data_IF_818184427891
#
_entry.id   IF_818184427891
#
_cell.length_a   1.000
_cell.length_b   1.000
_cell.length_c   1.000
_cell.angle_alpha   90.00
_cell.angle_beta   90.00
_cell.angle_gamma   90.00
#
_symmetry.space_group_name_H-M   'P 1'
#
loop_
_entity.id
_entity.type
_entity.pdbx_description
1 polymer ?
#
# COMPACT_ATOMS: atom_id res chain seq x y z
N UNK A 1 -5.38 -11.37 -18.56
CA UNK A 1 -6.48 -11.59 -19.22
C UNK A 1 -7.46 -11.04 -17.59
N UNK A 2 -8.68 -10.03 -17.76
CA UNK A 2 -9.63 -9.51 -16.74
C UNK A 2 -10.51 -8.66 -16.79
N UNK A 3 -11.43 -8.04 -15.93
CA UNK A 3 -11.84 -7.38 -16.19
C UNK A 3 -11.15 -5.88 -16.42
N UNK A 4 -11.62 -4.85 -17.41
CA UNK A 4 -10.54 -3.68 -17.45
C UNK A 4 -11.19 -2.98 -16.56
N UNK A 5 -9.78 -2.44 -16.23
CA UNK A 5 -9.63 -0.98 -15.00
C UNK A 5 -8.59 0.10 -15.68
N UNK A 6 -9.31 1.27 -15.24
CA UNK A 6 -9.04 2.74 -15.31
C UNK A 6 -9.12 3.24 -14.29
N UNK A 7 -7.63 3.70 -13.87
CA UNK A 7 -7.39 3.45 -12.39
C UNK A 7 -6.56 5.39 -11.95
N UNK A 8 -7.68 6.26 -11.64
CA UNK A 8 -7.06 7.76 -11.20
C UNK A 8 -6.33 7.83 -10.01
N UNK A 9 -5.29 7.87 -10.02
CA UNK A 9 -4.91 8.24 -8.07
C UNK A 9 -4.23 9.55 -8.02
N UNK A 10 -4.90 10.26 -7.31
CA UNK A 10 -4.86 12.31 -7.16
C UNK A 10 -4.21 11.96 -5.76
N UNK A 11 -2.44 12.71 -5.69
CA UNK A 11 -1.95 13.10 -4.37
C UNK A 11 -2.42 14.54 -4.17
N UNK A 12 -2.16 14.62 -2.91
CA UNK A 12 -2.55 16.29 -2.22
C UNK A 12 -1.57 15.82 -0.75
N UNK A 13 -0.66 17.14 -1.12
CA UNK A 13 0.24 17.52 0.20
C UNK A 13 -1.01 17.90 1.59
N UNK A 14 -1.18 17.24 2.20
CA UNK A 14 -1.81 17.57 3.37
C UNK A 14 -1.25 18.68 4.48
N UNK A 15 0.00 19.18 4.19
CA UNK A 15 0.48 20.39 4.71
C UNK A 15 -0.11 21.25 4.13
N UNK A 16 -0.06 21.34 2.69
CA UNK A 16 -0.12 22.72 1.66
C UNK A 16 -2.36 22.68 1.50
N UNK A 17 -2.66 21.44 1.02
CA UNK A 17 -3.41 21.15 0.34
C UNK A 17 -3.37 20.81 -1.35
N UNK A 18 -2.17 21.06 -1.62
CA UNK A 18 -2.00 21.54 -3.26
C UNK A 18 -1.82 20.04 -3.88
N UNK A 19 -1.86 19.65 -5.25
CA UNK A 19 -1.67 19.03 -5.38
C UNK A 19 -0.21 18.24 -5.59
N UNK A 20 0.08 17.13 -5.53
CA UNK A 20 1.52 16.62 -5.49
C UNK A 20 1.87 16.71 -7.09
N UNK A 21 2.84 17.67 -7.67
CA UNK A 21 3.21 16.84 -8.89
C UNK A 21 4.59 16.66 -9.07
N UNK A 22 4.75 15.43 -10.34
CA UNK A 22 6.30 14.78 -10.17
C UNK A 22 6.72 14.13 -8.97
N UNK A 23 5.12 13.60 -8.08
CA UNK A 23 5.58 12.25 -7.36
C UNK A 23 5.97 11.30 -8.40
N UNK A 24 6.85 10.06 -8.16
CA UNK A 24 6.57 8.78 -9.17
C UNK A 24 5.45 7.72 -8.12
N UNK A 25 4.70 7.36 -8.84
CA UNK A 25 4.01 6.11 -8.05
C UNK A 25 3.78 4.94 -8.40
N UNK A 26 4.01 4.19 -7.99
CA UNK A 26 4.10 2.66 -8.28
C UNK A 26 2.88 2.09 -7.76
N UNK A 27 2.36 1.21 -8.96
CA UNK A 27 0.79 0.76 -8.69
C UNK A 27 1.04 -0.34 -9.33
N UNK A 28 0.85 -1.25 -8.19
CA UNK A 28 1.35 -3.12 -8.16
C UNK A 28 0.16 -3.83 -7.74
N UNK A 29 -0.25 -4.58 -8.36
CA UNK A 29 -1.53 -5.45 -8.02
C UNK A 29 -1.13 -7.29 -8.33
N UNK A 30 -2.45 -8.05 -7.88
CA UNK A 30 -1.79 -9.52 -8.41
C UNK A 30 -2.68 -9.61 -9.78
N UNK A 31 -2.69 -10.76 -10.92
CA UNK A 31 -3.47 -11.14 -11.35
C UNK A 31 -5.02 -11.45 -11.47
N UNK A 32 -5.55 -11.73 -11.93
CA UNK A 32 -6.94 -12.37 -11.56
C UNK A 32 -7.00 -13.98 -10.91
N UNK A 33 -5.95 -14.75 -11.26
CA UNK A 33 -5.51 -16.03 -10.12
C UNK A 33 -4.91 -15.82 -8.91
N UNK A 34 -4.55 -14.55 -8.17
CA UNK A 34 -3.66 -14.05 -6.92
C UNK A 34 -2.40 -14.04 -7.19
N UNK A 35 -1.83 -14.36 -8.40
CA UNK A 35 -0.47 -14.12 -8.91
C UNK A 35 0.45 -12.83 -8.93
N UNK A 36 1.23 -12.22 -8.45
CA UNK A 36 2.03 -11.10 -8.66
C UNK A 36 3.46 -11.23 -9.15
N UNK A 37 3.25 -10.51 -10.25
CA UNK A 37 4.85 -10.60 -11.10
C UNK A 37 6.18 -9.51 -10.16
N UNK A 38 6.73 -10.84 -10.36
CA UNK A 38 8.23 -10.22 -9.68
C UNK A 38 8.45 -11.88 -7.80
N UNK A 39 7.19 -12.39 -7.80
CA UNK A 39 6.93 -12.77 -6.83
C UNK A 39 7.29 -14.41 -6.78
N UNK A 40 8.42 -15.43 -6.63
CA UNK A 40 8.44 -16.79 -6.66
C UNK A 40 7.88 -17.36 -5.22
N UNK A 41 6.60 -17.19 -5.17
CA UNK A 41 6.43 -17.81 -3.60
C UNK A 41 5.14 -18.62 -3.48
N UNK A 42 4.86 -19.30 -2.07
CA UNK A 42 3.18 -19.85 -2.52
C UNK A 42 2.47 -18.62 -2.01
N UNK A 43 1.20 -18.46 -2.52
CA UNK A 43 0.31 -18.02 -2.18
C UNK A 43 0.05 -17.12 -2.67
N UNK A 44 0.72 -15.38 -2.93
CA UNK A 44 0.23 -14.45 -3.62
C UNK A 44 1.29 -14.23 -4.94
N UNK A 45 2.03 -15.61 -4.87
CA UNK A 45 3.08 -15.99 -6.04
C UNK A 45 3.04 -17.09 -6.85
N UNK A 46 3.99 -17.29 -7.52
CA UNK A 46 3.95 -18.30 -8.61
C UNK A 46 5.59 -19.67 -7.91
N UNK A 47 5.20 -20.67 -6.85
CA UNK A 47 6.62 -21.26 -6.32
C UNK A 47 7.10 -22.11 -7.61
N UNK A 48 5.89 -22.65 -8.74
CA UNK A 48 6.45 -23.50 -9.48
C UNK A 48 7.22 -22.61 -10.87
N UNK A 49 6.83 -21.90 -10.96
CA UNK A 49 7.69 -20.91 -12.17
C UNK A 49 8.75 -19.85 -11.51
N UNK A 50 9.66 -20.13 -11.41
CA UNK A 50 10.94 -19.47 -10.88
C UNK A 50 11.23 -18.53 -12.09
N UNK A 51 10.59 -17.94 -13.10
CA UNK A 51 11.10 -17.10 -13.89
C UNK A 51 10.23 -15.66 -13.82
N UNK A 52 9.08 -16.12 -12.71
CA UNK A 52 8.26 -14.98 -12.13
C UNK A 52 9.09 -13.44 -11.70
N UNK A 53 9.63 -14.45 -11.31
CA UNK A 53 11.02 -12.94 -10.52
C UNK A 53 11.80 -11.98 -11.48
N UNK A 54 11.30 -12.29 -12.79
CA UNK A 54 11.70 -10.94 -13.61
C UNK A 54 10.62 -10.67 -14.66
N UNK A 55 9.35 -11.11 -14.24
CA UNK A 55 8.12 -10.81 -14.32
C UNK A 55 7.57 -9.34 -14.49
N UNK A 56 6.98 -8.50 -15.08
CA UNK A 56 6.29 -6.87 -14.31
C UNK A 56 5.36 -6.60 -14.78
N UNK A 57 4.16 -7.90 -15.02
CA UNK A 57 2.68 -7.91 -15.40
C UNK A 57 1.93 -7.09 -14.32
N UNK A 58 0.85 -6.06 -14.71
CA UNK A 58 0.44 -5.28 -13.05
C UNK A 58 1.04 -4.50 -12.80
N UNK A 59 2.17 -4.31 -12.56
CA UNK A 59 2.98 -2.83 -11.88
C UNK A 59 3.55 -1.96 -13.00
N UNK A 60 3.32 -1.15 -12.52
CA UNK A 60 3.30 0.47 -13.19
C UNK A 60 4.27 1.44 -12.43
N UNK A 61 5.24 2.30 -12.65
CA UNK A 61 5.35 3.48 -12.56
C UNK A 61 5.00 5.06 -13.07
N UNK A 62 4.27 5.95 -12.88
CA UNK A 62 4.04 6.76 -13.39
C UNK A 62 3.64 8.31 -12.77
N UNK A 63 4.73 9.44 -13.35
CA UNK A 63 4.47 10.37 -12.65
C UNK A 63 3.09 11.15 -12.36
N UNK A 64 2.62 11.99 -11.22
CA UNK A 64 1.90 12.91 -11.00
C UNK A 64 1.65 13.86 -12.08
N UNK A 65 0.70 13.87 -12.79
CA UNK A 65 0.74 15.26 -13.31
C UNK A 65 0.57 16.58 -12.94
N UNK A 66 0.11 17.88 -13.34
CA UNK A 66 0.15 18.98 -12.69
C UNK A 66 -1.01 18.86 -11.64
N UNK A 67 -2.11 18.12 -11.76
CA UNK A 67 -3.43 18.32 -10.57
C UNK A 67 -3.12 17.01 -9.77
N UNK A 68 -1.76 16.78 -9.73
CA UNK A 68 -1.22 15.64 -8.89
C UNK A 68 -2.08 14.17 -9.42
N UNK A 69 -2.35 13.95 -10.64
CA UNK A 69 -2.91 12.77 -10.72
C UNK A 69 -2.04 11.61 -11.59
N UNK A 70 -2.18 10.80 -11.43
CA UNK A 70 -1.35 9.03 -12.02
C UNK A 70 -2.52 8.31 -12.73
N UNK A 71 -2.43 8.20 -13.39
CA UNK A 71 -3.86 7.33 -14.64
C UNK A 71 -3.05 6.11 -14.89
N UNK A 72 -3.58 4.85 -14.66
CA UNK A 72 -3.15 3.85 -14.80
C UNK A 72 -4.38 2.90 -15.66
N UNK A 73 -3.95 1.86 -16.93
CA UNK A 73 -4.95 0.92 -17.60
C UNK A 73 -4.35 -0.41 -17.15
N UNK A 74 -5.25 -1.11 -16.40
CA UNK A 74 -5.00 -2.36 -16.09
C UNK A 74 -6.15 -3.30 -16.13
N UNK A 75 -6.24 -4.44 -15.62
CA UNK A 75 -7.38 -5.28 -15.26
C UNK A 75 -7.44 -5.31 -13.56
N UNK A 76 -8.65 -5.17 -13.13
CA UNK A 76 -9.21 -5.46 -12.30
C UNK A 76 -8.15 -6.44 -11.05
N UNK A 77 -7.99 -6.23 -10.01
CA UNK A 77 -7.15 -7.33 -9.19
C UNK A 77 -8.00 -8.66 -9.04
N UNK A 78 -7.41 -9.72 -8.78
CA UNK A 78 -7.85 -11.40 -8.53
C UNK A 78 -7.89 -10.59 -7.13
N UNK A 79 -7.85 -12.33 -5.99
CA UNK A 79 -7.65 -12.17 -4.96
C UNK A 79 -6.53 -13.57 -4.74
N UNK A 80 -5.81 -13.36 -3.40
CA UNK A 80 -5.17 -14.68 -2.74
C UNK A 80 -5.90 -14.82 -1.29
N UNK A 81 -5.32 -15.87 -0.83
CA UNK A 81 -5.74 -16.24 0.33
C UNK A 81 -5.43 -15.40 1.70
N UNK A 82 -6.08 -15.13 2.92
CA UNK A 82 -5.75 -13.99 3.63
C UNK A 82 -6.16 -12.20 3.88
N UNK A 83 -6.46 -12.02 2.15
CA UNK A 83 -6.42 -11.11 1.88
C UNK A 83 -7.53 -10.46 1.33
N UNK A 84 -8.14 -9.30 1.13
CA UNK A 84 -9.34 -8.46 0.57
C UNK A 84 -8.48 -7.98 -0.94
N UNK A 85 -9.06 -8.13 -1.69
CA UNK A 85 -8.81 -7.86 -3.33
C UNK A 85 -8.12 -5.98 -3.05
N UNK A 86 -7.18 -5.78 -3.17
CA UNK A 86 -6.07 -4.74 -3.16
C UNK A 86 -5.19 -4.53 -3.97
N UNK A 87 -5.21 -3.34 -4.17
CA UNK A 87 -3.68 -2.48 -5.23
C UNK A 87 -2.62 -1.84 -3.89
N UNK A 88 -1.27 -1.72 -4.23
CA UNK A 88 -0.25 -1.56 -3.85
C UNK A 88 -0.03 -0.68 -3.93
N UNK A 89 0.09 0.58 -3.54
CA UNK A 89 0.49 2.29 -4.13
C UNK A 89 1.45 2.31 -3.18
N UNK A 90 3.15 2.79 -3.98
CA UNK A 90 4.02 3.77 -3.10
C UNK A 90 4.29 5.02 -4.26
N UNK A 91 4.27 5.48 -3.29
CA UNK A 91 4.84 7.53 -3.62
C UNK A 91 6.45 7.82 -3.41
N UNK A 92 7.11 8.12 -4.72
CA UNK A 92 8.68 8.10 -4.23
C UNK A 92 8.98 9.44 -4.94
N UNK A 93 9.67 10.48 -4.55
CA UNK A 93 10.93 11.22 -4.69
C UNK A 93 12.06 11.58 -4.76
N UNK A 94 12.52 12.59 -5.75
CA UNK A 94 14.19 12.66 -5.49
C UNK A 94 14.99 11.99 -5.76
N UNK A 95 14.53 10.53 -6.70
CA UNK A 95 15.17 9.50 -7.19
C UNK A 95 15.42 9.49 -8.27
N UNK A 96 16.44 8.76 -9.53
CA UNK A 96 16.07 8.83 -10.59
C UNK A 96 15.60 7.75 -11.47
N UNK A 97 14.52 7.94 -12.41
CA UNK A 97 14.27 7.22 -13.58
C UNK A 97 15.31 6.73 -14.67
N UNK A 98 15.28 5.03 -14.12
CA UNK A 98 16.33 4.72 -14.94
C UNK A 98 16.22 3.95 -16.40
N UNK A 99 17.29 4.13 -17.37
CA UNK A 99 16.96 3.19 -18.95
C UNK A 99 15.92 2.57 -19.29
N UNK A 100 15.85 1.39 -17.85
CA UNK A 100 14.91 0.53 -18.51
C UNK A 100 13.62 0.77 -17.59
N UNK A 101 13.29 2.14 -17.55
CA UNK A 101 12.11 2.59 -16.59
C UNK A 101 11.33 2.03 -15.41
N UNK A 102 13.18 2.00 -14.45
CA UNK A 102 12.55 1.43 -12.91
C UNK A 102 13.09 3.02 -12.64
N UNK A 103 12.55 3.09 -10.94
CA UNK A 103 13.11 4.16 -10.59
C UNK A 103 14.36 3.82 -9.44
N UNK A 104 15.13 4.74 -9.46
CA UNK A 104 16.12 4.49 -8.13
C UNK A 104 16.66 5.57 -7.48
N UNK A 105 16.56 5.23 -6.16
CA UNK A 105 16.97 6.29 -4.85
C UNK A 105 16.15 6.97 -4.77
N UNK A 106 16.32 8.18 -3.89
CA UNK A 106 15.05 8.89 -3.56
C UNK A 106 14.59 8.35 -2.13
N UNK A 107 13.34 9.04 -1.60
CA UNK A 107 12.76 8.74 -0.34
C UNK A 107 11.18 8.07 -0.81
N UNK A 108 10.61 7.49 -0.12
CA UNK A 108 9.12 7.26 0.03
C UNK A 108 8.53 8.38 0.86
N UNK A 109 7.48 8.75 0.44
CA UNK A 109 6.51 9.96 1.18
C UNK A 109 5.11 9.57 1.50
N UNK A 110 5.00 8.03 0.94
CA UNK A 110 3.68 7.28 0.97
C UNK A 110 3.61 5.91 0.35
N UNK A 111 3.43 4.88 1.46
CA UNK A 111 3.07 3.38 1.24
C UNK A 111 1.55 3.31 1.77
N UNK A 112 0.92 2.54 0.93
CA UNK A 112 -0.27 1.82 1.03
C UNK A 112 -1.51 0.66 0.14
N UNK A 113 -2.65 0.75 0.62
CA UNK A 113 -2.78 -0.34 -0.01
C UNK A 113 -4.86 0.59 -0.56
N UNK A 114 -5.06 0.33 -1.53
CA UNK A 114 -6.37 0.68 -2.07
C UNK A 114 -7.12 -0.66 -2.08
N UNK A 115 -8.38 -0.75 -1.87
CA UNK A 115 -9.14 -1.51 -1.77
C UNK A 115 -10.44 -1.13 -2.67
N UNK A 116 -11.77 -2.15 -2.66
CA UNK A 116 -13.02 -2.11 -3.94
C UNK A 116 -13.64 -2.36 -2.39
N UNK A 117 -15.06 -1.92 -3.25
CA UNK A 117 -15.97 -2.08 -2.00
C UNK A 117 -16.82 -3.91 -2.81
N UNK A 118 -17.08 -4.27 -1.47
CA UNK A 118 -17.32 -6.02 -1.21
C UNK A 118 -18.39 -6.49 -2.54
N UNK A 119 -19.29 -5.47 -2.52
CA UNK A 119 -20.31 -5.79 -3.80
C UNK A 119 -19.82 -5.86 -5.56
N UNK A 120 -18.82 -4.80 -5.35
CA UNK A 120 -17.58 -4.74 -7.12
C UNK A 120 -16.99 -6.18 -6.91
N UNK A 121 -16.35 -6.42 -6.05
CA UNK A 121 -15.66 -7.72 -6.09
C UNK A 121 -15.95 -8.81 -6.04
N UNK A 122 -17.42 -9.25 -5.57
CA UNK A 122 -18.52 -10.37 -5.66
C UNK A 122 -18.97 -10.07 -7.02
N UNK A 123 -18.90 -9.01 -7.94
CA UNK A 123 -19.33 -9.22 -9.24
C UNK A 123 -18.42 -9.67 -9.57
N UNK A 124 -17.20 -9.08 -9.66
CA UNK A 124 -15.76 -9.25 -10.35
C UNK A 124 -15.32 -11.08 -10.74
N UNK A 125 -15.63 -11.02 -9.36
CA UNK A 125 -15.55 -12.99 -9.16
C UNK A 125 -16.53 -14.03 -9.84
N UNK A 126 -17.39 -13.49 -10.44
CA UNK A 126 -18.27 -14.29 -10.65
C UNK A 126 -18.05 -14.20 -12.39
N UNK A 127 -17.09 -13.81 -13.09
CA UNK A 127 -16.88 -13.45 -14.47
C UNK A 127 -15.31 -14.21 -14.62
N UNK A 128 -14.92 -14.66 -16.00
CA UNK A 128 -13.64 -15.36 -16.23
C UNK A 128 -13.05 -14.24 -16.48
N UNK A 129 -11.47 -14.38 -16.03
CA UNK A 129 -10.80 -15.43 -15.55
C UNK A 129 -10.93 -15.56 -13.64
N UNK A 130 -11.33 -14.89 -13.35
CA UNK A 130 -11.50 -14.58 -11.83
C UNK A 130 -12.39 -15.65 -10.96
N UNK A 131 -13.40 -15.76 -11.37
CA UNK A 131 -14.17 -17.16 -11.22
C UNK A 131 -13.28 -19.21 -11.38
N UNK A 132 -12.51 -19.03 -12.04
CA UNK A 132 -11.47 -20.18 -12.19
C UNK A 132 -10.22 -19.94 -10.46
N UNK A 133 -10.55 -18.59 -10.09
CA UNK A 133 -9.15 -19.02 -9.07
C UNK A 133 -9.75 -19.58 -7.93
N UNK A 134 -8.99 -20.60 -7.34
CA UNK A 134 -9.37 -21.61 -6.67
C UNK A 134 -8.84 -21.17 -5.11
N UNK A 135 -8.40 -20.01 -4.74
CA UNK A 135 -7.70 -19.61 -3.81
C UNK A 135 -9.28 -19.27 -2.53
N UNK A 136 -8.91 -19.41 -1.06
CA UNK A 136 -10.04 -18.81 -0.54
C UNK A 136 -10.36 -17.64 -0.57
N UNK A 137 -10.91 -16.73 -0.95
CA UNK A 137 -11.64 -15.47 -0.89
C UNK A 137 -11.68 -14.75 0.44
N UNK A 138 -11.03 -14.05 1.25
CA UNK A 138 -10.95 -13.26 1.82
C UNK A 138 -12.46 -11.87 1.89
N UNK A 139 -12.98 -11.70 2.89
CA UNK A 139 -13.61 -10.33 2.40
C UNK A 139 -13.02 -9.02 3.03
N UNK A 140 -13.57 -8.09 2.77
CA UNK A 140 -12.71 -6.51 3.50
C UNK A 140 -13.26 -6.93 4.43
N UNK A 141 -14.36 -7.35 5.39
CA UNK A 141 -14.19 -7.72 7.03
C UNK A 141 -13.73 -8.35 7.37
N UNK A 142 -12.95 -9.04 6.80
CA UNK A 142 -12.09 -10.34 7.23
C UNK A 142 -10.57 -9.88 7.23
N UNK A 143 -10.31 -9.06 6.54
CA UNK A 143 -8.90 -8.21 6.00
C UNK A 143 -8.35 -7.45 7.26
N UNK A 144 -7.35 -8.07 8.12
CA UNK A 144 -6.87 -6.83 9.04
C UNK A 144 -6.32 -5.56 8.79
N UNK A 145 -5.35 -6.03 7.19
CA UNK A 145 -4.90 -5.24 6.87
C UNK A 145 -5.80 -3.61 6.40
N UNK A 146 -6.36 -4.02 5.85
CA UNK A 146 -7.47 -3.13 5.36
C UNK A 146 -8.45 -2.32 6.95
N UNK A 147 -8.59 -3.16 7.85
CA UNK A 147 -8.96 -2.45 8.94
C UNK A 147 -7.98 -1.67 9.68
N UNK A 148 -6.67 -1.89 9.05
CA UNK A 148 -5.29 -1.25 9.67
C UNK A 148 -5.72 0.37 9.23
N UNK A 149 -5.86 0.33 7.74
CA UNK A 149 -5.52 1.04 7.32
C UNK A 149 -7.20 2.22 6.96
N UNK A 150 -7.92 1.28 7.45
CA UNK A 150 -9.22 2.02 7.43
C UNK A 150 -9.57 2.96 8.88
N UNK A 151 -8.51 2.83 10.05
CA UNK A 151 -8.48 3.04 10.90
C UNK A 151 -8.26 4.60 10.80
N UNK A 152 -8.86 5.38 11.80
CA UNK A 152 -8.77 6.81 12.27
C UNK A 152 -9.19 8.05 11.03
N UNK A 153 -10.53 7.54 10.48
CA UNK A 153 -11.10 8.41 9.72
C UNK A 153 -10.37 8.37 8.62
N UNK A 154 -9.71 7.35 8.18
CA UNK A 154 -9.46 7.31 6.68
C UNK A 154 -10.09 6.32 6.17
N UNK A 155 -10.23 6.66 4.58
CA UNK A 155 -11.28 5.67 3.38
C UNK A 155 -10.50 4.66 2.30
N UNK A 156 -9.46 4.01 2.66
CA UNK A 156 -8.94 3.21 1.61
C UNK A 156 -9.58 3.11 0.25
N UNK A 157 -11.06 3.39 -0.15
CA UNK A 157 -11.97 2.79 -1.15
C UNK A 157 -12.06 3.54 -2.01
N UNK A 158 -12.19 2.57 -3.44
CA UNK A 158 -11.98 3.79 -4.82
C UNK A 158 -13.25 3.50 -4.68
N UNK A 159 -13.57 4.90 -5.42
CA UNK A 159 -14.93 5.49 -5.75
C UNK A 159 -14.99 4.96 -7.20
N UNK A 160 -15.84 4.56 -7.87
CA UNK A 160 -16.04 4.13 -9.22
C UNK A 160 -17.16 3.91 -9.97
N UNK A 161 -17.33 4.00 -11.46
CA UNK A 161 -18.47 3.80 -12.07
C UNK A 161 -17.80 2.52 -12.59
N UNK A 162 -18.77 2.17 -13.51
CA UNK A 162 -18.87 0.59 -14.74
C UNK A 162 -19.15 1.63 -15.86
N UNK A 163 -18.21 0.96 -16.83
CA UNK A 163 -18.35 1.31 -18.40
C UNK A 163 -19.23 0.96 -19.13
N UNK A 164 -20.69 0.55 -18.16
CA UNK A 164 -21.52 -0.15 -19.20
C UNK A 164 -22.21 -1.05 -18.23
N UNK A 165 -23.12 -1.79 -18.81
CA UNK A 165 -23.97 -2.06 -17.86
C UNK A 165 -23.33 -3.20 -16.89
N UNK A 166 -22.59 -4.18 -16.90
CA UNK A 166 -21.86 -4.71 -15.99
C UNK A 166 -20.27 -4.56 -16.03
N UNK A 167 -19.72 -5.43 -14.93
CA UNK A 167 -18.74 -5.24 -14.34
C UNK A 167 -17.53 -5.87 -15.56
N UNK A 168 -18.29 -7.06 -16.97
CA UNK A 168 -17.53 -7.25 -17.83
C UNK A 168 -17.50 -5.97 -18.89
N UNK A 169 -18.02 -5.11 -18.89
CA UNK A 169 -17.83 -3.86 -19.86
C UNK A 169 -16.65 -2.82 -19.19
N UNK A 170 -16.30 -3.05 -18.10
CA UNK A 170 -14.98 -2.06 -17.56
C UNK A 170 -15.13 -1.31 -15.94
N UNK A 171 -14.59 -1.08 -15.49
CA UNK A 171 -14.49 0.15 -14.19
C UNK A 171 -13.42 0.94 -14.33
N UNK A 172 -14.07 2.40 -14.32
CA UNK A 172 -13.42 3.59 -14.33
C UNK A 172 -13.35 3.91 -12.19
N UNK A 173 -12.51 3.91 -11.68
CA UNK A 173 -11.76 4.32 -10.19
C UNK A 173 -11.33 4.98 -9.91
N UNK A 174 -11.38 5.82 -9.04
CA UNK A 174 -10.77 7.15 -8.50
C UNK A 174 -10.71 7.41 -7.51
N UNK A 175 -9.39 7.43 -6.39
CA UNK A 175 -9.63 8.08 -5.18
C UNK A 175 -7.98 9.29 -5.68
N UNK A 176 -8.66 9.93 -3.93
CA UNK A 176 -7.88 10.99 -3.37
C UNK A 176 -6.70 10.76 -2.24
N UNK A 177 -5.76 10.73 -2.51
CA UNK A 177 -4.73 10.13 -1.14
C UNK A 177 -3.99 11.89 -0.86
N UNK A 178 -4.05 11.63 0.38
CA UNK A 178 -3.57 12.62 1.23
C UNK A 178 -2.03 12.27 1.71
N UNK A 179 -0.52 12.78 1.36
CA UNK A 179 0.24 12.28 1.85
C UNK A 179 1.14 13.50 2.47
N UNK A 180 1.86 13.16 3.31
CA UNK A 180 2.92 14.45 3.84
C UNK A 180 4.27 13.94 3.11
N UNK A 181 4.07 15.26 2.49
CA UNK A 181 5.96 15.55 1.55
C UNK A 181 7.22 15.96 2.30
N UNK A 182 6.73 15.93 3.63
CA UNK A 182 8.08 16.30 4.87
C UNK A 182 8.44 14.96 4.89
N UNK A 183 7.70 14.09 4.87
CA UNK A 183 8.17 12.46 5.02
C UNK A 183 9.12 12.18 4.02
N UNK A 184 10.09 11.29 4.66
CA UNK A 184 11.11 10.84 3.79
C UNK A 184 11.77 9.29 4.62
N UNK A 185 10.58 8.63 3.99
CA UNK A 185 10.82 7.21 4.73
C UNK A 185 11.69 6.15 3.59
N UNK A 186 12.84 5.58 4.25
CA UNK A 186 13.33 4.27 3.50
C UNK A 186 12.41 2.82 3.49
N UNK A 187 12.19 2.77 2.77
CA UNK A 187 11.91 1.07 2.57
C UNK A 187 12.09 0.07 2.14
N UNK A 188 12.16 -1.52 2.51
CA UNK A 188 12.37 -2.48 1.98
C UNK A 188 11.36 -2.74 0.91
N UNK A 189 11.56 -3.18 -0.54
CA UNK A 189 11.25 -3.35 -1.70
C UNK A 189 10.71 -4.87 -2.15
N UNK A 190 9.78 -5.48 -1.47
CA UNK A 190 9.31 -6.62 -1.88
C UNK A 190 10.39 -7.68 -2.93
N UNK A 191 10.25 -6.91 -4.11
CA UNK A 191 11.46 -6.85 -5.24
C UNK A 191 11.45 -6.15 -5.77
N UNK A 192 12.86 -5.92 -6.70
CA UNK A 192 13.25 -4.89 -7.68
C UNK A 192 13.68 -5.93 -8.96
N UNK A 193 13.21 -4.92 -9.91
CA UNK A 193 14.05 -5.15 -11.11
C UNK A 193 15.19 -4.44 -11.41
N UNK A 194 16.35 -5.04 -11.45
CA UNK A 194 17.78 -4.46 -12.08
C UNK A 194 17.98 -5.16 -13.21
N UNK A 195 19.28 -4.54 -13.46
CA UNK A 195 19.76 -4.98 -15.10
C UNK A 195 19.79 -6.26 -15.74
N UNK A 196 20.60 -7.23 -14.37
CA UNK A 196 20.62 -8.34 -14.32
C UNK A 196 19.34 -9.88 -13.95
N UNK A 197 17.98 -8.83 -13.97
CA UNK A 197 16.88 -9.63 -13.34
C UNK A 197 16.11 -9.06 -12.51
N UNK A 198 15.40 -9.82 -11.95
CA UNK A 198 14.04 -9.59 -10.63
C UNK A 198 15.11 -9.86 -9.68
N UNK A 199 14.78 -9.61 -8.30
CA UNK A 199 15.44 -9.62 -7.09
C UNK A 199 14.19 -9.64 -6.28
N UNK A 200 14.16 -10.73 -5.42
CA UNK A 200 13.02 -10.63 -4.31
C UNK A 200 13.72 -10.37 -3.21
N UNK A 201 13.20 -9.63 -2.40
CA UNK A 201 14.34 -9.27 -0.99
C UNK A 201 14.27 -10.61 -0.42
N UNK A 202 15.17 -11.04 0.81
CA UNK A 202 15.25 -11.60 1.66
C UNK A 202 14.24 -12.16 2.49
N UNK A 203 13.09 -10.95 3.20
CA UNK A 203 12.14 -11.50 4.02
C UNK A 203 11.18 -12.23 3.06
N UNK A 204 10.70 -12.03 1.51
CA UNK A 204 10.04 -12.51 0.57
C UNK A 204 10.13 -14.24 0.47
N UNK A 205 11.98 -14.48 0.31
CA UNK A 205 12.46 -15.93 0.55
C UNK A 205 11.99 -16.41 1.36
N UNK A 206 12.24 -16.21 2.93
CA UNK A 206 11.75 -16.65 3.75
C UNK A 206 10.76 -16.92 4.39
N UNK A 207 9.34 -16.39 3.99
CA UNK A 207 7.95 -16.62 4.14
C UNK A 207 7.58 -17.93 2.88
N UNK A 208 8.40 -18.22 1.88
CA UNK A 208 7.97 -19.49 1.11
C UNK A 208 8.65 -20.91 1.46
N UNK A 209 9.23 -20.56 2.61
CA UNK A 209 9.54 -21.68 3.31
C UNK A 209 9.11 -21.56 5.23
N UNK A 210 8.19 -22.57 5.35
CA UNK A 210 7.26 -22.85 6.67
C UNK A 210 8.39 -21.85 7.65
N UNK A 211 7.84 -21.45 8.75
CA UNK A 211 7.84 -20.75 10.44
C UNK A 211 9.86 -19.86 10.48
N UNK A 212 9.93 -19.51 11.02
CA UNK A 212 11.07 -18.80 11.23
C UNK A 212 11.63 -17.80 11.99
N UNK A 213 11.12 -18.06 13.41
CA UNK A 213 11.65 -16.95 14.32
C UNK A 213 12.75 -16.08 14.36
N UNK A 214 12.07 -14.42 14.39
CA UNK A 214 13.05 -13.26 14.63
C UNK A 214 14.30 -13.27 15.91
N UNK A 215 15.47 -12.96 15.77
CA UNK A 215 16.49 -12.85 16.67
C UNK A 215 15.75 -12.35 18.16
N UNK A 216 15.34 -13.12 18.98
CA UNK A 216 14.84 -12.71 20.32
C UNK A 216 16.49 -12.76 21.38
N UNK A 217 17.19 -11.89 21.85
CA UNK A 217 18.72 -11.89 22.42
C UNK A 217 18.02 -12.42 23.78
N UNK A 218 18.80 -13.42 24.30
CA UNK A 218 19.23 -13.39 25.68
C UNK A 218 18.58 -14.36 27.05
N UNK A 219 19.14 -15.01 27.28
CA UNK A 219 18.93 -15.62 28.28
C UNK A 219 18.12 -16.60 29.46
N UNK A 220 18.60 -18.34 29.26
CA UNK A 220 18.82 -18.61 30.64
C UNK A 220 17.72 -19.94 31.32
N UNK A 221 17.46 -20.79 31.39
CA UNK A 221 17.07 -21.39 32.29
C UNK A 221 16.33 -23.01 31.76
N UNK A 222 16.67 -24.02 31.74
CA UNK A 222 16.66 -25.39 32.26
C UNK A 222 14.49 -25.94 31.97
N UNK A 223 14.34 -26.75 31.06
CA UNK A 223 13.41 -27.89 30.97
C UNK A 223 12.95 -28.46 32.57
N UNK A 224 11.69 -29.14 32.05
CA UNK A 224 11.15 -30.20 30.76
C UNK A 224 9.41 -30.36 31.29
N UNK A 225 8.71 -30.89 30.30
CA UNK A 225 7.48 -31.04 30.83
C UNK A 225 6.66 -31.26 29.38
N UNK A 226 6.07 -32.50 29.05
CA UNK A 226 5.29 -32.95 28.09
C UNK A 226 3.91 -32.41 27.90
N UNK A 227 3.48 -32.43 27.04
CA UNK A 227 1.72 -32.49 26.70
C UNK A 227 1.61 -32.10 25.08
N UNK A 228 0.73 -32.83 24.37
CA UNK A 228 0.01 -32.81 23.39
C UNK A 228 -0.57 -32.04 22.82
N UNK A 229 -0.98 -31.54 22.00
CA UNK A 229 -1.90 -31.53 20.92
C UNK A 229 -2.46 -29.58 20.45
N UNK A 230 -2.45 -29.66 19.50
CA UNK A 230 -3.27 -28.54 18.72
C UNK A 230 -2.97 -28.37 17.06
N UNK A 231 -3.80 -29.10 16.26
CA UNK A 231 -3.27 -28.39 14.64
C UNK A 231 -4.19 -27.08 14.46
N UNK A 232 -3.23 -25.79 14.51
CA UNK A 232 -3.69 -24.47 14.01
C UNK A 232 -2.77 -24.01 12.82
N UNK A 233 -2.93 -24.70 11.75
CA UNK A 233 -2.16 -23.87 10.94
C UNK A 233 -2.71 -22.39 10.41
N UNK A 234 -1.34 -21.05 10.80
CA UNK A 234 -1.71 -20.25 10.40
C UNK A 234 -0.98 -20.13 8.76
N UNK A 235 -1.54 -20.14 8.13
CA UNK A 235 -1.05 -19.46 6.72
C UNK A 235 -0.79 -18.27 6.58
N UNK A 236 0.55 -17.20 6.60
CA UNK A 236 0.34 -16.61 6.76
C UNK A 236 1.01 -15.69 5.53
N UNK A 237 0.40 -15.15 4.89
CA UNK A 237 0.42 -14.56 3.47
C UNK A 237 1.91 -13.58 3.52
N UNK A 238 2.52 -13.42 2.45
CA UNK A 238 3.83 -12.62 2.32
C UNK A 238 3.47 -11.37 2.51
N UNK A 239 3.00 -10.80 4.02
CA UNK A 239 3.17 -9.26 4.58
C UNK A 239 4.13 -8.84 4.53
N UNK A 240 4.02 -7.99 3.32
CA UNK A 240 5.31 -6.75 3.52
C UNK A 240 4.65 -6.11 4.86
N UNK A 241 5.18 -6.63 6.04
CA UNK A 241 5.10 -5.70 7.19
C UNK A 241 6.41 -3.91 6.75
N UNK A 242 5.67 -3.11 6.68
CA UNK A 242 6.19 -1.69 6.56
C UNK A 242 6.04 -1.21 7.87
N UNK A 243 6.80 -1.96 8.79
CA UNK A 243 6.81 -1.45 9.73
C UNK A 243 7.44 -0.04 9.79
N UNK A 244 6.53 1.43 10.52
CA UNK A 244 7.03 2.31 10.95
C UNK A 244 7.87 2.70 12.03
N UNK A 245 8.40 2.67 12.26
CA UNK A 245 9.61 2.77 13.40
C UNK A 245 9.48 4.09 13.63
N UNK A 246 8.38 4.43 14.16
CA UNK A 246 8.02 5.88 14.94
C UNK A 246 9.93 5.74 15.75
N UNK A 247 10.85 6.37 15.73
CA UNK A 247 11.89 7.17 16.52
C UNK A 247 11.14 8.41 17.57
N UNK A 248 10.93 8.44 18.90
CA UNK A 248 10.07 9.54 19.30
C UNK A 248 11.43 9.93 19.59
N UNK A 249 11.94 10.88 19.78
CA UNK A 249 13.17 12.06 19.97
C UNK A 249 12.57 12.56 20.95
N UNK A 250 12.21 12.75 22.12
CA UNK A 250 12.40 13.39 23.73
C UNK A 250 13.14 14.54 23.36
N UNK A 251 12.25 16.11 23.27
CA UNK A 251 12.70 17.24 23.77
C UNK A 251 12.38 18.04 24.79
N UNK A 252 13.27 17.71 25.44
CA UNK A 252 13.08 18.48 27.33
C UNK A 252 12.99 19.99 26.94
N UNK A 253 11.77 20.11 27.71
CA UNK A 253 11.72 22.06 27.90
C UNK A 253 12.51 22.08 28.87
N UNK A 254 13.22 23.50 28.47
CA UNK A 254 13.55 24.58 29.33
C UNK A 254 12.87 25.93 28.95
N UNK A 255 11.93 26.01 30.41
CA UNK A 255 11.33 26.75 31.12
C UNK A 255 12.21 28.52 30.92
N UNK A 256 11.65 29.71 30.36
CA UNK A 256 12.51 30.89 31.28
C UNK A 256 11.44 31.78 30.97
N UNK A 257 10.73 32.20 32.24
CA UNK A 257 9.66 33.47 32.39
C UNK A 257 10.18 34.61 32.24
N UNK A 258 9.67 35.40 31.74
CA UNK A 258 9.51 37.07 31.24
C UNK A 258 8.23 37.59 31.02
N UNK A 259 7.69 38.37 31.71
CA UNK A 259 6.12 39.39 32.01
C UNK A 259 6.80 40.81 31.41
N UNK A 260 5.81 41.30 30.25
CA UNK A 260 5.65 42.50 30.54
C UNK A 260 4.54 42.74 29.79
N UNK A 261 3.13 43.42 30.77
CA UNK A 261 1.55 44.06 29.78
C UNK A 261 2.43 45.60 29.06
N UNK A 262 1.72 45.45 28.11
CA UNK A 262 0.98 46.63 27.38
C UNK A 262 -0.13 46.35 26.70
N UNK A 263 -1.05 47.32 26.89
CA UNK A 263 -2.41 47.46 26.58
C UNK A 263 -1.95 48.51 25.31
N UNK A 264 -2.72 48.35 23.95
CA UNK A 264 -3.60 48.86 23.28
C UNK A 264 -4.45 48.55 23.19
N UNK A 265 -5.93 48.75 22.75
CA UNK A 265 -6.92 48.96 21.54
C UNK A 265 -6.85 49.15 20.03
N UNK A 266 -7.48 48.15 19.10
CA UNK A 266 -7.37 48.68 17.94
C UNK A 266 -8.10 47.10 17.05
N UNK A 267 -9.28 46.85 16.58
CA UNK A 267 -10.21 46.45 15.41
C UNK A 267 -10.54 45.23 15.23
N UNK A 268 -11.65 44.69 15.57
CA UNK A 268 -11.66 43.14 14.97
C UNK A 268 -11.58 42.91 13.35
N UNK A 269 -10.22 42.55 13.35
CA UNK A 269 -10.49 41.80 11.93
C UNK A 269 -10.87 40.58 11.47
N UNK A 270 -12.58 39.97 11.45
CA UNK A 270 -12.83 38.64 11.16
C UNK A 270 -11.62 37.39 10.18
N UNK A 271 -10.71 37.05 11.63
CA UNK A 271 -10.23 35.83 11.15
C UNK A 271 -10.93 35.00 9.93
N UNK A 272 -11.11 34.62 9.03
CA UNK A 272 -11.29 33.62 8.18
C UNK A 272 -10.79 32.32 8.76
N UNK A 273 -11.39 31.92 9.01
CA UNK A 273 -11.17 30.57 9.54
C UNK A 273 -10.67 29.80 8.22
N UNK A 274 -9.28 29.64 7.89
CA UNK A 274 -8.81 28.47 6.75
C UNK A 274 -9.57 27.50 6.72
N UNK A 275 -10.63 26.67 5.80
CA UNK A 275 -11.13 25.17 5.75
C UNK A 275 -9.49 24.60 6.09
N UNK A 276 -9.93 23.92 7.15
CA UNK A 276 -8.79 22.31 6.78
C UNK A 276 -9.20 21.51 5.96
N UNK A 277 -7.80 21.39 5.04
CA UNK A 277 -8.23 20.77 4.24
C UNK A 277 -8.43 19.08 4.42
N UNK A 278 -9.56 18.63 4.08
CA UNK A 278 -10.33 17.67 4.31
C UNK A 278 -10.18 16.57 3.82
N UNK A 279 -9.08 16.86 2.85
CA UNK A 279 -8.00 15.69 2.62
C UNK A 279 -8.42 14.46 3.03
N UNK A 280 -8.64 13.14 3.26
CA UNK A 280 -8.14 11.94 4.15
C UNK A 280 -6.70 11.83 4.71
N UNK A 281 -6.27 11.83 5.46
CA UNK A 281 -5.06 11.54 5.61
C UNK A 281 -4.64 9.83 5.39
N UNK A 282 -3.79 9.28 4.74
CA UNK A 282 -2.97 8.29 4.31
C UNK A 282 -1.91 8.24 5.36
N UNK A 283 -1.86 7.98 6.69
CA UNK A 283 -0.61 7.67 7.56
C UNK A 283 0.17 6.46 7.45
#
# INVERSE_FOLDING_TARGET
EGVDLYAEVQIIDVNTCEPVQGLYLDFWHCNATGVYSGIVASGNGDSSDTTNVDKTFLRGLTPTDEDGVASYTSIFPGHYTSRATHIHILGTYNGTLLENNTYSGGYASHVGQLFFDQDLISEVELTAPYSTNTQELTTNAEDQILSEEAAEDFDPFFEYVLLGDSVSDGVLAWISVGVDMTRAQTITAAGTLTADGGVMSESTNAMGGGGGMGPGSGMGGTAPGSGMGGFGGSVGGPEGSFNAASSETDVTQSTTTGVTQSTTSGSVAAEASDPACSVRRNL
#
